data_IF_393722497571
#
_entry.id   IF_393722497571
#
_cell.length_a   1.000
_cell.length_b   1.000
_cell.length_c   1.000
_cell.angle_alpha   90.00
_cell.angle_beta   90.00
_cell.angle_gamma   90.00
#
_symmetry.space_group_name_H-M   'P 1'
#
loop_
_entity.id
_entity.type
_entity.pdbx_description
1 polymer ?
#
# COMPACT_ATOMS: atom_id res chain seq x y z
N UNK A 1 51.49 44.16 46.55
CA UNK A 1 50.95 43.96 44.84
C UNK A 1 51.38 42.18 44.70
N UNK A 2 50.08 41.46 44.91
CA UNK A 2 49.85 40.27 45.28
C UNK A 2 49.52 39.49 43.98
N UNK A 3 50.34 38.51 43.60
CA UNK A 3 49.86 37.51 42.50
C UNK A 3 49.09 36.27 43.28
N UNK A 4 47.30 36.03 42.58
CA UNK A 4 46.24 34.58 43.55
C UNK A 4 47.04 33.59 42.24
N UNK A 5 46.78 32.64 42.80
CA UNK A 5 47.38 31.37 43.09
C UNK A 5 46.65 30.34 41.98
N UNK A 6 47.31 29.64 40.63
CA UNK A 6 46.70 29.03 39.71
C UNK A 6 47.25 27.50 40.48
N UNK A 7 45.93 27.27 40.92
CA UNK A 7 45.66 25.29 40.89
C UNK A 7 44.52 25.27 42.05
N UNK A 8 43.47 24.79 42.11
CA UNK A 8 43.03 23.26 42.75
C UNK A 8 41.56 23.95 42.11
N UNK A 9 40.71 23.26 41.88
CA UNK A 9 39.16 22.43 41.44
C UNK A 9 39.13 21.48 41.04
N UNK A 10 39.11 20.30 41.75
CA UNK A 10 38.32 19.40 41.82
C UNK A 10 37.41 20.03 42.73
N UNK A 11 35.94 19.18 41.71
CA UNK A 11 34.69 19.36 42.40
C UNK A 11 33.86 18.68 41.21
N UNK A 12 33.62 17.33 41.92
CA UNK A 12 32.49 16.60 41.58
C UNK A 12 31.23 17.04 42.48
N UNK A 13 30.15 17.05 42.16
CA UNK A 13 28.84 17.28 42.33
C UNK A 13 28.54 17.73 41.30
N UNK A 14 27.15 17.07 40.59
CA UNK A 14 25.94 17.11 40.60
C UNK A 14 24.79 15.79 40.17
N UNK A 15 24.81 15.12 40.45
CA UNK A 15 23.54 14.06 40.53
C UNK A 15 22.33 14.67 41.21
N UNK A 16 20.77 15.12 40.53
CA UNK A 16 19.74 14.69 40.77
C UNK A 16 19.10 15.65 39.92
N UNK A 17 18.33 14.62 38.67
CA UNK A 17 17.29 14.75 38.72
C UNK A 17 15.90 15.82 38.18
N UNK A 18 15.49 16.28 37.13
CA UNK A 18 14.36 15.66 36.36
C UNK A 18 14.57 15.05 35.22
N UNK A 19 14.61 13.77 34.99
CA UNK A 19 14.20 13.15 34.01
C UNK A 19 12.82 12.74 33.64
N UNK A 20 12.10 13.73 34.49
CA UNK A 20 10.56 13.25 34.30
C UNK A 20 10.14 14.64 33.35
N UNK A 21 10.48 15.58 32.84
CA UNK A 21 10.30 16.48 31.88
C UNK A 21 10.44 16.17 30.10
N UNK A 22 11.09 15.12 30.01
CA UNK A 22 11.25 14.97 28.60
C UNK A 22 10.37 14.40 27.78
N UNK A 23 9.49 13.26 28.46
CA UNK A 23 8.63 12.18 28.19
C UNK A 23 6.90 12.63 27.61
N UNK A 24 6.95 13.90 27.78
CA UNK A 24 5.79 14.80 28.07
C UNK A 24 5.50 15.56 26.72
N UNK A 25 6.47 15.82 26.52
CA UNK A 25 6.55 16.62 25.22
C UNK A 25 7.26 15.53 23.85
N UNK A 26 7.25 14.83 24.31
CA UNK A 26 7.41 14.34 23.01
C UNK A 26 6.35 13.31 22.26
N UNK A 27 5.02 13.24 22.75
CA UNK A 27 3.79 12.62 22.81
C UNK A 27 3.34 13.60 22.49
N UNK A 28 3.51 14.88 22.48
CA UNK A 28 2.46 16.39 22.11
C UNK A 28 3.22 16.48 20.47
N UNK A 29 4.41 15.62 20.12
CA UNK A 29 4.62 15.49 18.67
C UNK A 29 5.05 14.79 17.94
N UNK A 30 4.36 13.53 18.39
CA UNK A 30 3.92 12.31 17.54
C UNK A 30 3.17 12.94 16.29
N UNK A 31 3.83 13.52 14.98
CA UNK A 31 2.66 12.75 14.19
C UNK A 31 2.03 11.66 14.57
N UNK A 32 0.78 11.70 14.98
CA UNK A 32 -0.34 10.69 14.78
C UNK A 32 -0.26 10.88 12.80
N UNK A 33 -0.07 9.87 12.40
CA UNK A 33 -0.16 10.01 10.83
C UNK A 33 -1.15 9.94 10.78
N UNK A 34 -1.76 11.44 10.62
CA UNK A 34 -3.18 11.86 9.73
C UNK A 34 -3.01 10.74 8.38
N UNK A 35 -4.30 9.77 8.34
CA UNK A 35 -4.61 9.31 7.04
C UNK A 35 -3.88 10.50 5.72
N UNK A 36 -2.46 10.23 4.96
CA UNK A 36 -2.78 11.12 3.70
C UNK A 36 -3.56 12.08 3.40
N UNK A 37 -3.94 12.91 3.26
CA UNK A 37 -5.29 13.10 2.51
C UNK A 37 -5.01 12.39 1.15
N UNK A 38 -5.89 11.70 0.79
CA UNK A 38 -5.93 10.92 -0.67
C UNK A 38 -5.76 11.47 -1.77
N UNK A 39 -5.03 11.31 -2.48
CA UNK A 39 -4.02 12.23 -3.38
C UNK A 39 -5.11 11.80 -5.01
N UNK A 40 -4.95 12.83 -5.88
CA UNK A 40 -5.86 12.45 -6.92
C UNK A 40 -4.80 11.14 -7.84
N UNK A 41 -5.44 10.10 -8.69
CA UNK A 41 -4.05 9.53 -9.51
C UNK A 41 -3.84 10.41 -10.71
N UNK A 42 -4.09 11.46 -10.66
CA UNK A 42 -3.55 12.88 -12.02
C UNK A 42 -4.02 12.13 -13.54
N UNK A 43 -3.69 12.33 -14.59
CA UNK A 43 -4.22 12.23 -16.04
C UNK A 43 -4.17 10.66 -16.13
N UNK A 44 -5.64 9.85 -15.87
CA UNK A 44 -5.69 9.03 -16.87
C UNK A 44 -6.15 8.98 -17.87
N UNK A 45 -6.14 9.99 -19.12
CA UNK A 45 -6.08 10.24 -20.18
C UNK A 45 -5.91 8.98 -21.74
N UNK A 46 -4.56 8.55 -20.72
CA UNK A 46 -3.70 7.79 -22.10
C UNK A 46 -4.59 6.07 -21.88
N UNK A 47 -4.69 5.65 -20.59
CA UNK A 47 -5.54 4.59 -20.20
C UNK A 47 -6.94 5.04 -20.54
N UNK A 48 -8.02 5.73 -21.11
CA UNK A 48 -9.24 5.88 -21.52
C UNK A 48 -8.87 5.75 -22.89
N UNK A 49 -7.99 6.40 -23.50
CA UNK A 49 -7.82 6.40 -25.09
C UNK A 49 -7.51 4.59 -25.36
N UNK A 50 -6.83 3.76 -24.81
CA UNK A 50 -6.80 2.88 -24.98
C UNK A 50 -8.37 1.86 -25.03
N UNK A 51 -8.91 2.18 -23.82
CA UNK A 51 -10.61 1.81 -23.80
C UNK A 51 -10.96 2.05 -24.78
N UNK A 52 -11.22 3.56 -25.44
CA UNK A 52 -11.91 3.50 -26.49
C UNK A 52 -11.76 3.07 -27.70
N UNK A 53 -10.23 3.11 -27.95
CA UNK A 53 -9.48 2.42 -29.13
C UNK A 53 -10.22 0.54 -29.02
N UNK A 54 -9.81 -0.19 -28.01
CA UNK A 54 -10.38 -0.99 -27.99
C UNK A 54 -11.65 -1.67 -28.14
N UNK A 55 -12.66 -0.89 -27.92
CA UNK A 55 -14.18 -0.71 -27.82
C UNK A 55 -14.49 -0.35 -29.71
N UNK A 56 -13.78 0.07 -30.08
CA UNK A 56 -13.35 1.06 -31.57
C UNK A 56 -12.89 -0.95 -32.02
N UNK A 57 -11.85 -1.10 -31.96
CA UNK A 57 -11.81 -2.47 -32.94
C UNK A 57 -13.07 -3.41 -32.76
N UNK A 58 -13.03 -3.63 -31.26
CA UNK A 58 -14.36 -4.40 -30.98
C UNK A 58 -15.59 -4.37 -31.90
N UNK A 59 -15.61 -3.18 -32.51
CA UNK A 59 -17.21 -2.48 -33.50
C UNK A 59 -16.80 -3.47 -35.15
N UNK A 60 -15.63 -3.57 -34.84
CA UNK A 60 -15.22 -4.21 -36.43
C UNK A 60 -15.63 -5.73 -36.50
N UNK A 61 -15.09 -6.36 -34.99
CA UNK A 61 -15.03 -7.71 -35.36
C UNK A 61 -13.77 -8.64 -34.57
N UNK A 62 -12.86 -7.42 -34.83
CA UNK A 62 -11.60 -8.01 -34.83
C UNK A 62 -10.82 -8.35 -32.89
N UNK A 63 -11.86 -9.45 -32.19
CA UNK A 63 -11.26 -10.17 -30.67
C UNK A 63 -9.85 -9.58 -30.54
N UNK A 64 -8.80 -10.48 -31.57
CA UNK A 64 -7.83 -10.58 -31.39
C UNK A 64 -7.17 -9.47 -31.61
N UNK A 65 -6.79 -7.96 -32.51
CA UNK A 65 -6.73 -6.33 -32.36
C UNK A 65 -6.86 -5.87 -30.82
N UNK A 66 -8.25 -6.45 -30.49
CA UNK A 66 -8.96 -5.66 -29.31
C UNK A 66 -8.23 -6.62 -27.71
N UNK A 67 -7.73 -7.32 -28.28
CA UNK A 67 -7.31 -8.06 -26.79
C UNK A 67 -5.72 -7.44 -26.97
N UNK A 68 -4.77 -7.11 -27.90
CA UNK A 68 -3.44 -7.06 -28.03
C UNK A 68 -3.33 -5.09 -27.93
N UNK A 69 -4.72 -4.53 -27.83
CA UNK A 69 -4.56 -3.04 -27.25
C UNK A 69 -5.02 -3.36 -25.92
N UNK A 70 -5.84 -4.01 -25.53
CA UNK A 70 -5.56 -4.43 -24.05
C UNK A 70 -4.37 -4.65 -23.30
N UNK A 71 -3.27 -5.66 -24.31
CA UNK A 71 -2.31 -5.76 -23.63
C UNK A 71 -1.27 -4.39 -23.38
N UNK A 72 -1.65 -3.31 -24.15
CA UNK A 72 -0.83 -1.86 -24.26
C UNK A 72 -1.20 -1.30 -22.96
N UNK A 73 -2.87 -1.65 -22.59
CA UNK A 73 -3.09 -1.28 -21.12
C UNK A 73 -2.60 -1.24 -20.46
N UNK A 74 -2.65 -3.16 -20.10
CA UNK A 74 -1.70 -3.96 -18.94
C UNK A 74 -0.22 -3.13 -19.07
N UNK A 75 0.35 -3.04 -20.05
CA UNK A 75 1.75 -2.32 -19.79
C UNK A 75 2.15 -1.26 -19.59
N UNK A 76 1.11 -0.36 -20.10
CA UNK A 76 1.27 1.01 -19.56
C UNK A 76 0.93 0.72 -17.88
N UNK A 77 -0.25 -0.10 -17.45
CA UNK A 77 -1.01 -0.04 -15.80
C UNK A 77 0.60 -0.49 -14.88
N UNK A 78 1.21 -1.71 -15.41
CA UNK A 78 2.20 -1.82 -14.84
C UNK A 78 3.56 -0.77 -14.15
N UNK A 79 3.61 -0.33 -15.63
CA UNK A 79 4.64 0.97 -15.28
C UNK A 79 4.49 1.91 -14.41
N UNK A 80 3.31 2.12 -14.12
CA UNK A 80 2.88 3.20 -13.39
C UNK A 80 1.33 2.75 -11.92
N UNK A 81 1.88 1.55 -11.73
CA UNK A 81 1.04 0.63 -10.68
C UNK A 81 1.62 1.23 -9.62
N UNK A 82 2.88 1.36 -9.24
CA UNK A 82 3.44 1.28 -7.78
C UNK A 82 3.15 3.00 -7.41
N UNK A 83 3.32 3.89 -8.50
CA UNK A 83 3.31 5.38 -8.34
C UNK A 83 1.54 5.71 -8.01
N UNK A 84 0.81 5.32 -8.72
CA UNK A 84 -0.82 5.31 -8.78
C UNK A 84 -1.38 4.43 -7.46
N UNK A 85 -0.67 3.62 -7.28
CA UNK A 85 -1.34 2.72 -5.83
C UNK A 85 -1.01 3.32 -4.54
N UNK A 86 0.56 4.44 -4.25
CA UNK A 86 0.96 5.26 -3.84
C UNK A 86 0.15 6.62 -3.47
N UNK A 87 -0.26 6.50 -4.46
CA UNK A 87 -0.79 7.84 -4.29
C UNK A 87 -2.47 7.96 -3.89
N UNK A 88 -3.40 7.24 -4.20
CA UNK A 88 -4.87 6.41 -3.83
C UNK A 88 -4.51 5.06 -3.99
N UNK A 89 -4.58 4.18 -2.81
CA UNK A 89 -4.78 2.84 -2.44
C UNK A 89 -6.20 2.13 -3.31
N UNK A 90 -7.57 3.29 -2.90
CA UNK A 90 -8.60 2.45 -2.89
C UNK A 90 -8.81 2.77 -4.73
N UNK A 91 -8.81 3.66 -5.01
CA UNK A 91 -9.09 4.08 -6.45
C UNK A 91 -8.56 3.27 -6.99
N UNK A 92 -7.15 3.40 -6.86
CA UNK A 92 -6.31 2.44 -7.51
C UNK A 92 -6.56 1.00 -7.68
N UNK A 93 -7.27 0.25 -6.60
CA UNK A 93 -7.73 -0.86 -6.13
C UNK A 93 -8.80 -1.20 -7.16
N UNK A 94 -10.39 0.19 -7.77
CA UNK A 94 -11.20 0.05 -8.12
C UNK A 94 -11.19 -0.26 -9.53
N UNK A 95 -9.87 0.55 -10.05
CA UNK A 95 -9.59 0.55 -11.45
C UNK A 95 -8.60 -0.74 -11.77
N UNK A 96 -7.97 -1.34 -10.87
CA UNK A 96 -7.47 -2.29 -10.89
C UNK A 96 -8.17 -3.48 -11.16
N UNK A 97 -9.30 -3.72 -10.04
CA UNK A 97 -10.71 -4.63 -10.42
C UNK A 97 -11.31 -4.62 -11.82
N UNK A 98 -11.52 -3.53 -11.92
CA UNK A 98 -11.99 -3.17 -13.39
C UNK A 98 -11.38 -3.30 -14.16
N UNK A 99 -10.17 -3.55 -14.68
CA UNK A 99 -9.12 -3.76 -15.30
C UNK A 99 -9.19 -5.35 -15.66
N UNK A 100 -9.01 -5.45 -14.32
CA UNK A 100 -8.99 -7.68 -14.36
C UNK A 100 -9.78 -8.18 -15.12
N UNK A 101 -11.18 -7.79 -14.52
CA UNK A 101 -12.82 -7.98 -15.21
C UNK A 101 -12.53 -7.76 -17.12
N UNK A 102 -11.89 -6.81 -17.20
CA UNK A 102 -11.54 -6.41 -18.96
C UNK A 102 -10.69 -7.57 -19.35
N UNK A 103 -9.97 -7.77 -19.12
CA UNK A 103 -8.46 -8.31 -19.15
C UNK A 103 -9.11 -10.24 -19.54
N UNK A 104 -10.33 -10.18 -18.06
CA UNK A 104 -10.98 -11.51 -17.89
C UNK A 104 -11.66 -12.17 -19.17
N UNK A 105 -12.63 -11.14 -19.45
CA UNK A 105 -13.37 -10.69 -20.23
C UNK A 105 -13.36 -11.62 -21.82
N UNK A 106 -11.57 -10.40 -22.34
CA UNK A 106 -10.83 -10.80 -23.26
C UNK A 106 -10.85 -12.25 -23.48
N UNK A 107 -10.02 -13.05 -22.55
CA UNK A 107 -8.62 -13.73 -22.37
C UNK A 107 -9.61 -15.01 -22.24
N UNK A 108 -10.76 -15.26 -21.93
CA UNK A 108 -11.46 -16.37 -22.07
C UNK A 108 -11.54 -17.15 -23.15
N UNK A 109 -11.32 -18.28 -23.03
CA UNK A 109 -11.68 -19.33 -24.74
C UNK A 109 -12.60 -19.58 -25.33
N UNK A 110 -14.45 -18.74 -24.64
CA UNK A 110 -14.75 -18.02 -26.02
C UNK A 110 -15.43 -16.93 -25.59
N UNK A 111 -15.18 -15.79 -26.20
CA UNK A 111 -15.16 -14.51 -25.81
C UNK A 111 -16.29 -14.22 -26.41
N UNK A 112 -17.24 -13.64 -25.25
CA UNK A 112 -18.33 -12.99 -25.35
C UNK A 112 -18.25 -11.62 -26.02
N UNK A 113 -19.02 -11.15 -27.13
CA UNK A 113 -18.52 -9.24 -27.08
C UNK A 113 -19.34 -8.53 -26.11
N UNK A 114 -20.48 -8.82 -25.87
CA UNK A 114 -21.68 -8.15 -25.08
C UNK A 114 -20.88 -8.32 -23.89
N UNK A 115 -20.57 -9.05 -23.18
CA UNK A 115 -19.67 -9.28 -21.95
C UNK A 115 -18.37 -8.20 -21.62
N UNK A 116 -17.62 -8.91 -22.72
CA UNK A 116 -16.66 -7.59 -23.38
C UNK A 116 -17.15 -5.96 -23.26
N UNK A 117 -17.98 -5.86 -23.87
CA UNK A 117 -18.87 -4.36 -23.81
C UNK A 117 -18.71 -3.37 -22.75
N UNK A 118 -19.24 -4.59 -22.04
CA UNK A 118 -19.89 -4.37 -20.53
C UNK A 118 -18.54 -4.34 -19.37
N UNK A 119 -18.20 -5.03 -19.83
CA UNK A 119 -16.33 -4.97 -19.23
C UNK A 119 -15.84 -3.64 -19.23
N UNK A 120 -15.49 -3.23 -20.41
CA UNK A 120 -14.92 -2.37 -20.97
C UNK A 120 -15.67 -0.67 -20.68
N UNK A 121 -16.99 -0.92 -20.79
CA UNK A 121 -17.90 0.39 -20.40
C UNK A 121 -17.26 0.88 -19.01
N UNK A 122 -17.57 -0.49 -17.93
CA UNK A 122 -17.28 -0.41 -16.43
C UNK A 122 -15.87 0.20 -16.30
N UNK A 123 -14.50 -0.40 -17.16
CA UNK A 123 -13.63 0.45 -17.05
C UNK A 123 -13.27 1.81 -17.45
N UNK A 124 -13.60 2.06 -18.55
CA UNK A 124 -14.31 3.55 -18.74
C UNK A 124 -14.83 4.50 -17.90
N UNK A 125 -15.49 4.24 -17.30
CA UNK A 125 -16.49 4.68 -16.26
C UNK A 125 -15.82 5.14 -15.30
N UNK A 126 -14.97 3.88 -14.82
CA UNK A 126 -14.31 3.96 -13.62
C UNK A 126 -12.99 4.55 -13.88
N UNK A 127 -12.21 4.82 -14.34
CA UNK A 127 -10.99 5.88 -15.05
C UNK A 127 -11.34 7.17 -15.15
N UNK A 128 -12.87 7.23 -15.40
CA UNK A 128 -13.08 8.54 -15.34
C UNK A 128 -13.59 9.27 -14.71
N UNK A 129 -14.14 8.43 -12.92
CA UNK A 129 -14.19 8.91 -11.79
C UNK A 129 -13.45 7.56 -10.90
N UNK A 130 -12.74 7.77 -10.74
CA UNK A 130 -11.91 7.17 -9.90
C UNK A 130 -12.20 7.31 -7.94
N UNK A 131 -12.96 6.07 -7.70
CA UNK A 131 -13.90 6.30 -6.40
C UNK A 131 -13.45 5.54 -5.72
N UNK A 132 -12.75 5.58 -4.38
CA UNK A 132 -13.02 4.57 -3.29
C UNK A 132 -14.72 3.53 -3.87
N UNK A 133 -14.51 2.53 -3.82
CA UNK A 133 -15.63 1.61 -3.72
C UNK A 133 -15.99 1.91 -2.16
N UNK A 134 -17.53 1.96 -2.37
CA UNK A 134 -18.30 2.27 -0.67
C UNK A 134 -17.95 0.51 -0.42
N UNK A 135 -17.46 0.83 0.90
CA UNK A 135 -16.95 -0.59 1.98
C UNK A 135 -18.17 -1.52 1.88
N UNK A 136 -18.04 -2.28 1.12
CA UNK A 136 -19.36 -3.65 0.98
C UNK A 136 -18.66 -4.57 1.68
N UNK A 137 -17.20 -4.92 1.68
CA UNK A 137 -16.70 -5.93 2.61
C UNK A 137 -16.28 -5.29 4.09
N UNK A 138 -15.72 -6.40 4.80
CA UNK A 138 -15.24 -5.78 6.56
C UNK A 138 -14.05 -6.15 6.23
N UNK A 139 -13.57 -5.51 6.96
CA UNK A 139 -11.95 -5.21 7.14
C UNK A 139 -11.14 -6.53 7.99
N UNK A 140 -10.90 -7.33 7.05
CA UNK A 140 -9.85 -8.31 7.51
C UNK A 140 -8.60 -8.02 8.63
N UNK A 141 -8.85 -9.28 9.94
CA UNK A 141 -7.81 -9.16 10.66
C UNK A 141 -7.15 -10.41 10.47
N UNK A 142 -5.53 -9.57 11.52
CA UNK A 142 -5.04 -10.78 12.03
C UNK A 142 -4.51 -10.33 13.47
N UNK A 143 -4.98 -11.28 14.44
CA UNK A 143 -4.71 -11.10 15.97
C UNK A 143 -4.82 -9.23 16.32
N UNK A 144 -6.27 -8.44 15.18
CA UNK A 144 -6.54 -7.68 15.61
C UNK A 144 -6.12 -6.30 15.19
N UNK A 145 -5.12 -6.75 14.43
CA UNK A 145 -3.98 -6.01 13.04
C UNK A 145 -5.37 -6.04 12.00
N UNK A 146 -5.55 -4.75 10.85
CA UNK A 146 -6.27 -4.94 9.98
C UNK A 146 -5.38 -5.43 8.49
N UNK A 147 -5.11 -6.33 8.38
CA UNK A 147 -4.58 -7.18 7.13
C UNK A 147 -5.35 -6.22 5.78
N UNK A 148 -6.56 -6.68 5.77
CA UNK A 148 -6.84 -5.79 4.49
C UNK A 148 -7.35 -4.15 4.18
N UNK A 149 -7.94 -3.30 2.96
CA UNK A 149 -8.38 -2.46 3.07
C UNK A 149 -10.23 -2.96 3.40
N UNK A 150 -10.73 -1.58 3.04
CA UNK A 150 -11.95 -1.39 3.17
C UNK A 150 -13.35 -2.33 1.86
N UNK A 151 -12.78 -2.18 1.10
CA UNK A 151 -13.24 -3.49 0.45
C UNK A 151 -12.54 -4.91 0.07
N UNK A 152 -11.74 -5.09 1.60
CA UNK A 152 -11.39 -6.82 1.92
C UNK A 152 -10.37 -6.69 1.24
N UNK A 153 -9.43 -6.05 0.23
CA UNK A 153 -8.55 -6.77 -0.77
C UNK A 153 -7.18 -6.88 0.29
N UNK A 154 -6.22 -7.22 0.41
CA UNK A 154 -5.20 -7.33 0.98
C UNK A 154 -4.50 -6.25 0.96
N UNK A 155 -3.32 -5.94 1.92
CA UNK A 155 -2.99 -4.82 2.03
C UNK A 155 -1.40 -4.90 0.87
N UNK A 156 -0.97 -3.85 0.73
CA UNK A 156 0.71 -3.97 -0.45
C UNK A 156 1.65 -4.41 0.98
N UNK A 157 2.06 -5.56 0.61
CA UNK A 157 2.72 -6.17 1.61
C UNK A 157 4.29 -5.33 2.20
N UNK A 158 4.47 -4.12 1.63
CA UNK A 158 5.36 -3.18 2.02
C UNK A 158 5.14 -2.38 3.07
N UNK A 159 3.62 -2.05 2.89
CA UNK A 159 2.69 -1.41 3.77
C UNK A 159 3.07 -1.63 5.24
N UNK A 160 2.73 -3.30 5.50
CA UNK A 160 2.71 -4.09 6.55
C UNK A 160 4.28 -4.31 7.25
N UNK A 161 4.97 -4.54 5.92
CA UNK A 161 6.47 -4.74 6.77
C UNK A 161 6.61 -3.81 6.86
N UNK A 162 6.69 -2.39 6.77
CA UNK A 162 6.92 -0.78 7.12
C UNK A 162 6.23 -1.03 8.27
N UNK A 163 4.91 -1.31 8.88
CA UNK A 163 4.28 -1.09 9.85
C UNK A 163 5.44 -2.05 11.04
N UNK A 164 5.42 -3.21 10.89
CA UNK A 164 6.36 -4.45 11.38
C UNK A 164 7.78 -3.47 11.80
N UNK A 165 7.98 -3.23 10.29
CA UNK A 165 9.86 -1.93 11.01
C UNK A 165 9.51 -1.27 12.34
N UNK A 166 8.43 -0.38 12.13
CA UNK A 166 8.09 0.27 12.81
C UNK A 166 7.97 0.01 14.10
N UNK A 167 6.91 -0.86 14.49
CA UNK A 167 6.42 -1.37 15.62
C UNK A 167 8.15 -2.17 16.64
N UNK A 168 8.97 -2.44 15.21
CA UNK A 168 10.50 -3.15 16.13
C UNK A 168 11.55 -2.07 16.42
N UNK A 169 10.82 -1.15 15.66
CA UNK A 169 11.95 0.20 16.31
C UNK A 169 13.36 0.00 16.31
N UNK A 170 14.49 0.04 17.31
CA UNK A 170 15.70 0.09 17.58
C UNK A 170 15.60 -0.93 18.47
N UNK A 171 14.45 -1.91 18.58
CA UNK A 171 14.65 -2.90 19.58
C UNK A 171 15.23 -4.61 18.50
N UNK A 172 15.90 -5.10 19.38
CA UNK A 172 16.04 -5.99 18.86
C UNK A 172 15.25 -7.47 19.00
N UNK A 173 14.50 -8.01 17.40
CA UNK A 173 13.77 -8.88 17.61
C UNK A 173 13.87 -10.37 18.11
N UNK A 174 12.97 -10.86 19.23
CA UNK A 174 13.36 -12.69 19.39
C UNK A 174 13.12 -13.41 17.72
N UNK A 175 14.19 -14.46 17.90
CA UNK A 175 13.97 -15.49 17.16
C UNK A 175 12.18 -15.84 16.11
N UNK A 176 11.44 -15.60 16.96
CA UNK A 176 9.75 -15.64 16.05
C UNK A 176 9.50 -14.53 15.03
N UNK A 177 10.38 -13.78 15.96
CA UNK A 177 9.68 -12.26 14.86
C UNK A 177 10.73 -12.56 14.09
N UNK A 178 12.17 -12.99 14.41
CA UNK A 178 13.17 -12.81 12.98
C UNK A 178 12.47 -13.64 12.02
N UNK A 179 11.88 -14.59 12.09
CA UNK A 179 11.22 -15.77 11.08
C UNK A 179 10.19 -15.39 10.66
N UNK A 180 9.33 -14.52 11.16
CA UNK A 180 8.01 -14.37 10.70
C UNK A 180 8.09 -13.15 9.87
N UNK A 181 9.42 -12.28 10.32
CA UNK A 181 9.70 -10.89 9.53
C UNK A 181 10.12 -11.68 7.64
N UNK A 182 11.34 -12.62 8.30
CA UNK A 182 12.28 -13.12 6.86
C UNK A 182 11.14 -14.19 5.77
N UNK A 183 10.06 -14.96 6.36
CA UNK A 183 9.14 -15.27 5.39
C UNK A 183 8.05 -14.07 5.24
N UNK A 184 7.83 -13.25 5.64
CA UNK A 184 6.61 -11.99 5.08
C UNK A 184 7.88 -11.49 3.90
N UNK A 185 9.08 -11.20 4.03
CA UNK A 185 10.05 -10.71 3.50
C UNK A 185 9.80 -11.53 2.06
N UNK A 186 9.76 -12.89 2.44
CA UNK A 186 9.76 -13.75 1.41
C UNK A 186 8.64 -14.23 0.51
N UNK A 187 7.39 -13.83 1.30
CA UNK A 187 5.65 -13.55 0.53
C UNK A 187 6.07 -12.56 -0.20
N UNK A 188 6.31 -11.36 0.36
CA UNK A 188 6.56 -10.08 -0.70
C UNK A 188 7.10 -10.11 -1.83
N UNK A 189 8.56 -11.00 -1.79
CA UNK A 189 9.04 -11.04 -3.07
C UNK A 189 7.84 -11.94 -4.28
N UNK A 190 7.27 -12.59 -3.48
CA UNK A 190 6.56 -13.83 -4.41
C UNK A 190 5.43 -12.95 -4.52
N UNK A 191 5.25 -12.04 -4.25
CA UNK A 191 3.66 -11.45 -4.92
C UNK A 191 2.36 -11.55 -3.88
N UNK A 192 2.72 -11.84 -2.54
CA UNK A 192 1.66 -12.73 -2.28
C UNK A 192 1.77 -12.18 -0.32
N UNK A 193 0.70 -10.90 -1.46
CA UNK A 193 0.02 -9.70 -0.16
C UNK A 193 -0.39 -9.91 0.57
N UNK A 194 -1.39 -11.27 0.72
CA UNK A 194 -1.69 -11.67 1.49
C UNK A 194 -1.50 -12.75 2.55
N UNK A 195 -0.78 -13.24 2.49
CA UNK A 195 0.06 -13.92 3.31
C UNK A 195 1.55 -13.50 3.99
N UNK A 196 2.16 -12.31 2.93
CA UNK A 196 2.89 -11.48 3.50
C UNK A 196 2.46 -10.57 4.25
N UNK A 197 1.41 -9.97 4.84
CA UNK A 197 0.49 -9.00 5.40
C UNK A 197 0.04 -9.88 6.84
N UNK A 198 -0.04 -11.18 6.74
CA UNK A 198 -0.65 -12.35 7.88
C UNK A 198 0.32 -12.60 8.64
N UNK A 199 1.26 -12.70 7.96
CA UNK A 199 3.15 -12.86 8.82
C UNK A 199 3.25 -11.70 9.31
N UNK A 200 3.21 -10.57 8.87
CA UNK A 200 3.64 -9.58 9.60
C UNK A 200 2.74 -8.86 10.82
N UNK A 201 1.61 -9.06 10.21
CA UNK A 201 0.71 -8.78 11.40
C UNK A 201 0.67 -9.85 12.77
N UNK A 202 0.86 -10.96 12.23
CA UNK A 202 1.56 -12.02 13.53
C UNK A 202 2.79 -11.45 14.19
N UNK A 203 4.09 -11.27 13.65
CA UNK A 203 5.35 -10.08 14.34
C UNK A 203 4.24 -9.45 15.14
N UNK A 204 4.05 -8.42 14.32
CA UNK A 204 3.73 -7.25 14.75
C UNK A 204 2.86 -7.43 16.20
N UNK A 205 1.99 -8.38 16.11
CA UNK A 205 1.12 -8.95 17.73
C UNK A 205 2.34 -9.41 18.77
N UNK A 206 3.02 -10.10 18.46
CA UNK A 206 3.83 -10.54 19.16
C UNK A 206 5.31 -9.05 20.17
N UNK A 207 5.19 -8.32 18.90
CA UNK A 207 5.68 -7.08 19.57
C UNK A 207 4.49 -6.30 20.83
N UNK A 208 3.61 -6.62 20.07
CA UNK A 208 2.86 -5.26 21.17
C UNK A 208 2.10 -6.02 22.89
N UNK A 209 2.06 -7.59 22.64
CA UNK A 209 1.72 -8.43 23.76
C UNK A 209 0.27 -8.59 23.94
#
# INVERSE_FOLDING_TARGET
MIPPLRNLLLSAVLIAIPAGGFTLAEMALQPGASPAATQSLGDLSAYRTIVSDTQAILRTGDVAAAEHRMTDLESLWDQNAGRLRQANPAAWGTIDTAADAAFAALRTSTPNRDTIYAALATLDATLAAPTAATPTATVGHVAGIAVTDDTGRALPCEVMIGQLRDALGATTPNARVTDLQARALERCNADDDTNADALAAQAIALIRG
#
